data_IF_579738183381
#
_entry.id   IF_579738183381
#
_cell.length_a   1.000
_cell.length_b   1.000
_cell.length_c   1.000
_cell.angle_alpha   90.00
_cell.angle_beta   90.00
_cell.angle_gamma   90.00
#
_symmetry.space_group_name_H-M   'P 1'
#
loop_
_entity.id
_entity.type
_entity.pdbx_description
1 polymer ?
#
# COMPACT_ATOMS: atom_id res chain seq x y z
N UNK A 1 -0.45 7.56 -14.30
CA UNK A 1 -0.78 6.15 -13.47
C UNK A 1 -2.12 6.10 -13.08
N UNK A 2 -2.62 6.72 -12.05
CA UNK A 2 -4.00 6.20 -11.22
C UNK A 2 -4.39 7.91 -11.52
N UNK A 3 -5.62 8.03 -12.57
CA UNK A 3 -6.99 9.44 -12.10
C UNK A 3 -7.61 9.13 -11.38
N UNK A 4 -8.34 10.02 -10.40
CA UNK A 4 -9.54 9.72 -9.56
C UNK A 4 -10.44 10.79 -9.51
N UNK A 5 -12.13 10.85 -9.92
CA UNK A 5 -12.63 11.87 -10.39
C UNK A 5 -13.82 11.54 -9.93
N UNK A 6 -14.66 12.89 -8.78
CA UNK A 6 -15.74 13.10 -8.03
C UNK A 6 -15.86 11.42 -7.10
N UNK A 7 -14.92 10.64 -6.92
CA UNK A 7 -14.81 9.21 -6.04
C UNK A 7 -15.75 9.62 -5.05
N UNK A 8 -16.73 8.96 -4.58
CA UNK A 8 -17.70 8.83 -3.30
C UNK A 8 -17.91 7.24 -3.50
N UNK A 9 -18.03 7.04 -2.33
CA UNK A 9 -18.28 5.68 -1.78
C UNK A 9 -19.42 5.88 -0.49
N UNK A 10 -20.10 4.72 -0.14
CA UNK A 10 -21.14 4.01 1.14
C UNK A 10 -20.75 2.73 1.13
N UNK A 11 -20.98 2.16 2.17
CA UNK A 11 -21.01 0.67 2.07
C UNK A 11 -22.40 0.17 2.45
N UNK A 12 -23.77 1.10 2.23
CA UNK A 12 -24.69 1.21 2.87
C UNK A 12 -25.62 1.80 2.23
N UNK A 13 -26.68 1.59 1.25
CA UNK A 13 -27.63 2.65 -0.11
C UNK A 13 -27.82 3.42 0.87
N UNK A 14 -28.61 3.74 2.28
CA UNK A 14 -28.80 4.85 2.75
C UNK A 14 -27.77 4.76 4.34
N UNK A 15 -26.82 4.48 4.12
CA UNK A 15 -25.45 4.78 4.83
C UNK A 15 -24.75 6.88 4.66
N UNK A 16 -24.42 6.53 5.81
CA UNK A 16 -23.43 7.77 5.53
C UNK A 16 -21.85 7.89 4.49
N UNK A 17 -21.74 8.83 3.82
CA UNK A 17 -20.72 8.60 2.97
C UNK A 17 -19.33 8.62 3.72
N UNK A 18 -18.55 7.42 3.01
CA UNK A 18 -17.27 7.31 3.79
C UNK A 18 -15.98 7.69 2.61
N UNK A 19 -16.17 7.85 1.21
CA UNK A 19 -15.48 9.04 1.20
C UNK A 19 -16.24 9.87 -0.37
N UNK A 20 -15.72 11.21 -0.51
CA UNK A 20 -17.07 12.13 -0.29
C UNK A 20 -15.86 12.74 -1.86
N UNK A 21 -16.59 12.82 -2.65
CA UNK A 21 -16.16 13.28 -4.28
C UNK A 21 -14.43 13.67 -3.94
N UNK A 22 -14.05 12.21 -3.73
CA UNK A 22 -12.35 12.82 -4.16
C UNK A 22 -11.60 12.66 -5.31
N UNK A 23 -10.81 14.35 -5.65
CA UNK A 23 -10.25 14.50 -6.55
C UNK A 23 -8.68 14.28 -6.74
N UNK A 24 -7.88 13.17 -7.08
CA UNK A 24 -6.52 13.02 -7.30
C UNK A 24 -5.24 12.39 -8.45
N UNK A 25 -4.53 12.16 -8.66
CA UNK A 25 -3.93 11.55 -9.45
C UNK A 25 -2.55 11.29 -8.91
N UNK A 26 -2.27 9.65 -8.80
CA UNK A 26 -0.57 9.42 -8.49
C UNK A 26 0.12 9.41 -9.84
N UNK A 27 0.93 10.02 -10.49
CA UNK A 27 2.20 9.56 -11.49
C UNK A 27 3.00 7.88 -11.37
N UNK A 28 3.49 7.87 -12.81
CA UNK A 28 4.13 6.66 -12.64
C UNK A 28 5.51 6.41 -11.66
N UNK A 29 5.79 5.66 -11.06
CA UNK A 29 7.24 5.60 -10.56
C UNK A 29 7.18 6.40 -9.41
N UNK A 30 5.49 7.09 -8.84
CA UNK A 30 6.10 7.44 -7.43
C UNK A 30 5.79 6.83 -6.71
N UNK A 31 5.74 7.41 -4.74
CA UNK A 31 5.14 6.59 -3.94
C UNK A 31 4.72 7.45 -3.18
N UNK A 32 3.01 7.14 -2.61
CA UNK A 32 2.09 7.56 -2.60
C UNK A 32 1.72 7.21 -1.39
N UNK A 33 1.78 8.70 -0.42
CA UNK A 33 1.28 7.52 1.13
C UNK A 33 -0.65 8.01 1.81
N UNK A 34 -1.41 7.68 1.55
CA UNK A 34 -2.71 8.49 2.61
C UNK A 34 -2.19 8.62 3.99
N UNK A 35 -2.44 9.46 4.57
CA UNK A 35 -2.27 9.86 6.08
C UNK A 35 -3.45 10.08 6.53
N UNK A 36 -4.03 9.48 7.70
CA UNK A 36 -5.37 10.19 8.44
C UNK A 36 -5.51 9.65 9.46
N UNK A 37 -6.28 9.66 10.31
CA UNK A 37 -7.09 8.99 11.51
C UNK A 37 -7.47 7.42 11.13
N UNK A 38 -8.05 6.93 11.92
CA UNK A 38 -8.75 5.55 11.62
C UNK A 38 -9.86 6.02 11.57
N UNK A 39 -10.76 5.55 10.72
CA UNK A 39 -11.93 5.73 10.16
C UNK A 39 -11.86 6.98 9.43
N UNK A 40 -10.76 7.96 8.84
CA UNK A 40 -10.79 8.58 7.81
C UNK A 40 -11.34 8.48 6.15
N UNK A 41 -11.05 6.68 6.26
CA UNK A 41 -11.27 6.74 4.83
C UNK A 41 -10.35 5.81 3.94
N UNK A 42 -8.91 5.47 4.94
CA UNK A 42 -8.36 5.11 3.81
C UNK A 42 -7.80 3.85 3.32
N UNK A 43 -8.59 3.24 4.39
CA UNK A 43 -8.96 1.18 3.81
C UNK A 43 -9.71 1.33 3.02
N UNK A 44 -11.14 2.28 2.72
CA UNK A 44 -12.33 2.23 1.82
C UNK A 44 -11.26 2.54 0.62
N UNK A 45 -10.61 3.71 0.09
CA UNK A 45 -9.65 4.45 -0.79
C UNK A 45 -8.89 3.49 -1.15
N UNK A 46 -8.46 2.76 -0.50
CA UNK A 46 -7.34 1.46 -1.04
C UNK A 46 -8.06 0.53 -1.59
N UNK A 47 -9.55 0.33 -1.08
CA UNK A 47 -9.90 -1.37 -1.33
C UNK A 47 -10.84 -0.80 -2.69
N UNK A 48 -11.44 0.29 -2.72
CA UNK A 48 -11.99 0.92 -4.19
C UNK A 48 -10.58 1.00 -5.39
N UNK A 49 -9.51 1.65 -4.91
CA UNK A 49 -8.48 1.48 -6.14
C UNK A 49 -7.94 0.25 -6.59
N UNK A 50 -8.45 -1.16 -5.61
CA UNK A 50 -7.86 -2.10 -5.92
C UNK A 50 -8.85 -2.97 -6.68
N UNK A 51 -9.89 -2.09 -6.57
CA UNK A 51 -11.11 -2.73 -7.62
C UNK A 51 -11.79 -4.24 -6.76
N UNK A 52 -11.98 -3.92 -5.31
CA UNK A 52 -12.47 -4.17 -4.60
C UNK A 52 -13.84 -3.81 -4.13
N UNK A 53 -13.89 -2.89 -4.07
CA UNK A 53 -15.48 -1.90 -3.70
C UNK A 53 -15.78 -1.36 -5.05
N UNK A 54 -16.58 -1.89 -6.01
CA UNK A 54 -16.98 -1.67 -7.30
C UNK A 54 -18.27 -0.86 -7.30
N UNK A 55 -18.63 -0.47 -5.88
CA UNK A 55 -20.39 0.32 -5.96
C UNK A 55 -19.79 1.95 -5.36
N UNK A 56 -19.00 2.59 -6.09
CA UNK A 56 -18.61 3.75 -6.23
C UNK A 56 -19.18 4.81 -6.64
N UNK A 57 -19.46 5.73 -6.53
CA UNK A 57 -20.06 6.95 -7.81
C UNK A 57 -18.71 7.72 -8.26
N UNK A 58 -18.59 8.77 -8.85
CA UNK A 58 -17.41 9.03 -9.99
C UNK A 58 -16.40 7.78 -10.67
N UNK A 59 -15.27 8.15 -11.01
CA UNK A 59 -14.62 7.47 -11.96
C UNK A 59 -13.24 7.18 -11.46
N UNK A 60 -12.78 5.78 -11.72
CA UNK A 60 -11.15 5.59 -11.20
C UNK A 60 -10.40 5.51 -12.44
N UNK A 61 -9.51 5.84 -13.14
CA UNK A 61 -8.59 5.55 -14.34
C UNK A 61 -7.40 5.17 -13.78
N UNK A 62 -6.93 3.34 -14.49
CA UNK A 62 -5.70 2.53 -14.45
C UNK A 62 -4.50 2.55 -15.43
N UNK A 63 -3.41 3.68 -15.66
CA UNK A 63 -3.49 3.97 -17.17
C UNK A 63 -3.76 4.01 -18.50
N UNK A 64 -5.03 5.23 -17.84
CA UNK A 64 -5.82 5.69 -18.97
C UNK A 64 -7.25 4.45 -19.06
N UNK A 65 -7.23 3.56 -18.66
CA UNK A 65 -8.41 2.49 -18.40
C UNK A 65 -9.41 2.87 -17.17
N UNK A 66 -10.68 2.87 -17.44
CA UNK A 66 -11.56 2.64 -16.31
C UNK A 66 -11.90 1.66 -15.52
N UNK A 67 -11.64 1.75 -14.28
CA UNK A 67 -11.44 0.53 -13.41
C UNK A 67 -12.27 -0.19 -13.68
N UNK A 68 -13.86 -0.13 -13.37
CA UNK A 68 -14.98 -0.35 -13.72
C UNK A 68 -14.87 -1.38 -14.75
N UNK A 69 -14.14 -1.18 -15.79
CA UNK A 69 -14.34 -1.71 -17.14
C UNK A 69 -13.55 -2.97 -17.21
N UNK A 70 -12.15 -3.38 -16.54
CA UNK A 70 -11.11 -4.13 -16.43
C UNK A 70 -11.79 -5.31 -15.45
N UNK A 71 -11.57 -6.28 -16.30
CA UNK A 71 -11.71 -7.95 -15.60
C UNK A 71 -10.95 -7.75 -14.08
N UNK A 72 -11.14 -8.93 -13.74
CA UNK A 72 -10.15 -9.62 -12.42
C UNK A 72 -9.12 -9.57 -13.05
N UNK A 73 -8.99 -10.82 -14.16
CA UNK A 73 -7.81 -10.67 -14.68
C UNK A 73 -6.74 -9.32 -15.36
N UNK A 74 -6.93 -8.62 -15.91
CA UNK A 74 -6.66 -7.64 -16.32
C UNK A 74 -6.19 -6.70 -15.02
N UNK A 75 -6.78 -6.50 -13.81
CA UNK A 75 -6.79 -5.55 -12.57
C UNK A 75 -5.26 -6.28 -12.06
N UNK A 76 -5.27 -8.02 -12.22
CA UNK A 76 -4.24 -8.55 -11.33
C UNK A 76 -2.94 -8.24 -12.06
N UNK A 77 -2.95 -8.31 -13.87
CA UNK A 77 -1.98 -7.90 -14.61
C UNK A 77 -1.57 -6.42 -14.30
N UNK A 78 -2.06 -5.58 -13.87
CA UNK A 78 -2.03 -4.12 -13.78
C UNK A 78 -1.62 -3.81 -12.48
N UNK A 79 -2.05 -4.26 -11.09
CA UNK A 79 -1.74 -3.86 -9.95
C UNK A 79 -1.34 -5.62 -8.82
N UNK A 80 -1.22 -5.00 -8.09
CA UNK A 80 -0.86 -6.14 -6.57
C UNK A 80 -1.75 -5.16 -5.62
N UNK A 81 -2.16 -5.79 -4.68
CA UNK A 81 -2.66 -6.06 -3.23
C UNK A 81 -2.15 -6.41 -2.20
N UNK A 82 -1.91 -5.65 -0.80
CA UNK A 82 -1.62 -6.33 -0.11
C UNK A 82 -2.84 -5.87 1.36
N UNK A 83 -3.34 -6.84 1.70
CA UNK A 83 -4.62 -6.26 3.21
C UNK A 83 -3.58 -6.05 3.66
N UNK A 84 -4.10 -5.09 5.66
CA UNK A 84 -3.88 -4.67 6.65
C UNK A 84 -3.53 -6.12 7.06
N UNK A 85 -4.52 -7.00 6.95
CA UNK A 85 -4.90 -8.49 7.38
C UNK A 85 -4.32 -9.53 6.63
N UNK A 86 -3.67 -10.60 6.46
CA UNK A 86 -2.92 -11.64 5.91
C UNK A 86 -4.95 -12.73 6.31
N UNK A 87 -5.29 -13.05 4.97
CA UNK A 87 -6.12 -14.03 5.28
C UNK A 87 -6.23 -15.72 4.86
N UNK A 88 -4.24 -15.78 4.55
CA UNK A 88 -3.74 -16.52 4.12
C UNK A 88 -3.80 -17.90 5.24
N UNK A 89 -4.28 -19.04 4.28
CA UNK A 89 -4.19 -20.16 5.36
C UNK A 89 -3.09 -21.18 6.16
N UNK A 90 -3.20 -21.60 7.55
CA UNK A 90 -2.09 -21.40 7.88
C UNK A 90 -1.29 -22.92 7.57
N UNK A 91 -1.39 -23.92 7.04
CA UNK A 91 -0.99 -24.74 6.81
C UNK A 91 -0.45 -24.83 5.01
N UNK A 92 -0.04 -23.50 4.87
CA UNK A 92 0.53 -23.05 3.32
C UNK A 92 1.85 -23.14 3.42
N UNK A 93 2.59 -23.44 2.69
CA UNK A 93 4.44 -22.94 2.61
C UNK A 93 4.36 -21.77 1.95
N UNK A 94 4.87 -21.01 2.64
CA UNK A 94 5.71 -19.90 2.58
C UNK A 94 6.56 -20.04 1.12
N UNK A 95 7.20 -20.75 0.92
CA UNK A 95 7.66 -20.51 -0.96
C UNK A 95 6.75 -20.83 -1.82
N UNK A 96 5.29 -21.18 -1.35
CA UNK A 96 4.22 -21.29 -2.02
C UNK A 96 3.29 -20.13 -2.92
N UNK A 97 3.78 -19.73 -1.54
CA UNK A 97 2.76 -18.71 -1.06
C UNK A 97 3.20 -17.42 -1.89
N UNK A 98 4.34 -17.40 -2.19
CA UNK A 98 5.02 -16.14 -2.31
C UNK A 98 5.58 -16.73 -4.65
N UNK A 99 5.17 -17.87 -4.39
CA UNK A 99 5.36 -18.65 -5.93
C UNK A 99 3.87 -17.96 -6.74
N UNK A 100 2.79 -17.80 -5.53
CA UNK A 100 1.50 -17.74 -6.38
C UNK A 100 1.46 -16.16 -6.95
N UNK A 101 2.66 -15.41 -5.95
CA UNK A 101 2.73 -13.78 -7.05
C UNK A 101 3.00 -14.63 -8.08
N UNK A 102 3.60 -15.17 -8.75
CA UNK A 102 3.82 -15.44 -10.36
C UNK A 102 2.86 -16.10 -11.38
N UNK A 103 1.36 -16.16 -10.79
CA UNK A 103 0.51 -16.87 -11.61
C UNK A 103 -0.46 -15.96 -12.78
N UNK A 104 -0.73 -14.77 -12.36
CA UNK A 104 -0.46 -13.49 -12.90
C UNK A 104 -0.33 -13.70 -14.25
N UNK A 105 0.80 -14.39 -14.72
CA UNK A 105 1.91 -14.18 -15.76
C UNK A 105 1.68 -15.53 -16.18
N UNK A 106 1.42 -17.08 -15.77
CA UNK A 106 1.24 -18.15 -15.94
C UNK A 106 -0.13 -18.68 -16.80
N UNK A 107 -0.26 -19.44 -17.75
CA UNK A 107 -1.28 -19.81 -18.27
C UNK A 107 -1.72 -21.03 -16.86
N UNK A 108 -3.40 -21.29 -16.87
CA UNK A 108 -4.04 -22.53 -16.22
C UNK A 108 -3.13 -23.61 -15.91
N UNK A 109 -2.81 -24.03 -17.66
CA UNK A 109 -2.00 -25.40 -16.95
C UNK A 109 -0.43 -25.46 -17.32
N UNK A 110 0.07 -24.13 -16.70
CA UNK A 110 1.69 -24.32 -16.59
C UNK A 110 1.73 -24.13 -14.92
N UNK A 111 3.01 -24.63 -14.82
CA UNK A 111 3.56 -24.60 -13.19
C UNK A 111 4.57 -23.45 -13.02
N UNK A 112 5.25 -22.76 -12.18
CA UNK A 112 6.37 -21.74 -11.98
C UNK A 112 7.47 -22.13 -12.53
N UNK A 113 8.08 -21.46 -13.31
CA UNK A 113 9.30 -22.12 -14.38
C UNK A 113 10.60 -21.86 -12.83
N UNK A 114 11.65 -22.29 -13.21
CA UNK A 114 12.80 -22.28 -12.60
C UNK A 114 13.04 -20.55 -12.31
N UNK A 115 12.89 -19.66 -13.24
CA UNK A 115 13.32 -18.43 -13.19
C UNK A 115 12.10 -17.51 -12.27
N UNK A 116 10.78 -18.06 -12.07
CA UNK A 116 9.93 -17.55 -10.80
C UNK A 116 10.39 -18.12 -9.64
N UNK A 117 10.81 -19.21 -9.55
CA UNK A 117 11.19 -19.44 -8.56
C UNK A 117 12.57 -18.89 -7.88
N UNK A 118 13.81 -18.60 -8.83
CA UNK A 118 14.88 -18.19 -8.56
C UNK A 118 15.01 -16.58 -8.52
N UNK A 119 13.53 -16.24 -9.11
CA UNK A 119 13.24 -14.16 -8.35
C UNK A 119 12.68 -14.54 -7.43
N UNK A 120 11.53 -15.41 -7.08
CA UNK A 120 11.39 -15.65 -5.61
C UNK A 120 12.39 -15.53 -4.57
N UNK A 121 13.37 -16.43 -4.93
CA UNK A 121 14.29 -16.11 -3.49
C UNK A 121 15.11 -14.85 -3.47
N UNK A 122 15.41 -14.62 -4.45
CA UNK A 122 16.18 -13.18 -5.00
C UNK A 122 15.22 -12.39 -3.87
N UNK A 123 13.67 -11.96 -3.65
CA UNK A 123 13.04 -10.95 -2.91
C UNK A 123 13.06 -11.76 -1.92
N UNK A 124 13.18 -13.07 -1.12
CA UNK A 124 12.95 -13.53 -0.19
C UNK A 124 14.20 -12.98 0.29
N UNK A 125 15.35 -13.02 -0.28
CA UNK A 125 17.22 -12.79 0.54
C UNK A 125 16.88 -11.24 0.57
N UNK A 126 16.14 -10.13 0.19
CA UNK A 126 16.29 -8.93 0.05
C UNK A 126 15.27 -8.31 0.79
N UNK A 127 13.77 -8.79 1.13
CA UNK A 127 13.09 -8.92 2.56
C UNK A 127 13.34 -9.68 3.93
N UNK A 128 14.97 -10.10 3.70
CA UNK A 128 15.48 -10.78 5.11
C UNK A 128 14.59 -11.91 5.67
N UNK A 129 13.48 -12.63 4.45
CA UNK A 129 12.80 -13.76 4.53
C UNK A 129 13.33 -15.06 4.46
N UNK A 130 14.13 -15.08 3.96
CA UNK A 130 15.27 -16.71 2.84
C UNK A 130 15.23 -17.54 3.96
N UNK A 131 14.99 -17.74 5.68
CA UNK A 131 14.87 -18.32 6.52
C UNK A 131 13.71 -18.65 6.65
N UNK A 132 12.70 -18.25 6.14
CA UNK A 132 11.33 -18.65 6.41
C UNK A 132 10.50 -19.48 5.14
N UNK A 133 11.47 -19.75 3.82
CA UNK A 133 10.83 -20.70 3.03
C UNK A 133 10.74 -21.75 2.93
N UNK A 134 11.07 -22.44 4.02
CA UNK A 134 10.98 -23.81 4.62
C UNK A 134 9.62 -23.95 5.25
N UNK A 135 9.11 -23.03 6.05
CA UNK A 135 8.18 -22.81 7.02
C UNK A 135 7.10 -23.05 6.20
N UNK A 136 5.82 -23.32 7.22
CA UNK A 136 4.33 -22.70 6.78
C UNK A 136 4.18 -21.67 7.58
N UNK A 137 2.91 -20.85 6.90
CA UNK A 137 2.41 -19.39 7.34
C UNK A 137 2.06 -19.30 8.75
N UNK A 138 1.50 -20.37 8.98
CA UNK A 138 1.19 -20.64 11.01
C UNK A 138 2.48 -20.85 11.64
N UNK A 139 3.72 -20.95 10.97
CA UNK A 139 4.70 -21.22 11.84
C UNK A 139 5.34 -19.78 12.41
N UNK A 140 4.73 -19.05 11.31
CA UNK A 140 5.57 -17.89 11.61
C UNK A 140 5.23 -16.47 12.40
N UNK A 141 5.66 -15.22 12.86
CA UNK A 141 4.67 -14.50 13.64
C UNK A 141 3.76 -13.44 12.56
N UNK A 142 3.35 -12.91 13.06
CA UNK A 142 2.71 -12.43 12.45
C UNK A 142 3.27 -11.00 11.47
N UNK A 143 3.96 -10.17 12.28
CA UNK A 143 5.16 -9.48 11.15
C UNK A 143 5.82 -10.25 10.08
N UNK A 144 6.36 -10.99 10.39
CA UNK A 144 7.00 -12.18 9.50
C UNK A 144 5.98 -11.95 7.90
N UNK A 145 4.93 -12.61 8.44
CA UNK A 145 3.50 -13.11 8.10
C UNK A 145 3.63 -11.55 7.02
N UNK A 146 3.45 -10.45 7.65
CA UNK A 146 3.29 -9.15 6.73
C UNK A 146 4.18 -9.00 5.40
N UNK A 147 5.68 -9.51 6.17
CA UNK A 147 6.80 -9.39 5.31
C UNK A 147 6.53 -9.97 4.04
N UNK A 148 6.28 -11.44 4.18
CA UNK A 148 5.86 -12.63 3.49
C UNK A 148 4.97 -11.48 1.93
N UNK A 149 3.66 -11.36 2.87
CA UNK A 149 2.38 -10.76 1.66
C UNK A 149 2.79 -9.76 0.87
N UNK A 150 3.62 -8.73 1.55
CA UNK A 150 4.49 -7.83 0.91
C UNK A 150 5.59 -7.76 -0.32
N UNK A 151 6.47 -9.18 -0.20
CA UNK A 151 7.50 -9.94 -0.97
C UNK A 151 6.28 -10.27 -2.13
N UNK A 152 5.37 -11.26 -1.66
CA UNK A 152 4.40 -11.83 -2.91
C UNK A 152 3.62 -11.14 -3.79
N UNK A 153 3.21 -9.81 -3.04
CA UNK A 153 3.10 -8.77 -3.82
C UNK A 153 4.08 -7.95 -4.71
N UNK A 154 5.37 -7.90 -4.28
CA UNK A 154 6.55 -7.64 -5.14
C UNK A 154 7.03 -8.78 -6.18
N UNK A 155 7.12 -9.64 -6.13
CA UNK A 155 7.19 -11.18 -7.00
C UNK A 155 5.90 -10.59 -7.74
N UNK A 156 4.60 -10.44 -7.83
CA UNK A 156 3.42 -10.51 -8.90
C UNK A 156 4.57 -9.49 -9.94
N UNK A 157 5.10 -8.70 -9.64
CA UNK A 157 5.76 -7.61 -10.91
C UNK A 157 5.16 -6.78 -11.61
N UNK A 158 3.76 -6.32 -11.10
CA UNK A 158 2.95 -5.34 -11.47
C UNK A 158 3.69 -3.68 -11.61
N UNK A 159 3.57 -2.99 -12.44
CA UNK A 159 4.11 -1.51 -12.50
C UNK A 159 2.91 -1.16 -10.88
N UNK A 160 1.77 -1.06 -10.48
CA UNK A 160 1.18 -0.92 -9.04
C UNK A 160 1.15 -1.56 -8.07
N UNK A 161 1.68 -1.04 -6.82
CA UNK A 161 1.60 -1.80 -5.92
C UNK A 161 0.53 -0.81 -4.47
N UNK A 162 -0.46 -1.55 -4.19
CA UNK A 162 -1.50 -0.94 -3.33
C UNK A 162 -0.97 -1.80 -2.07
N UNK A 163 -1.26 -1.12 -0.97
CA UNK A 163 -0.32 -1.83 0.24
C UNK A 163 -1.97 -0.89 1.71
N UNK A 164 -2.39 -1.82 2.24
CA UNK A 164 -2.89 -0.91 3.19
C UNK A 164 -2.66 -1.03 4.75
N UNK A 165 -2.02 -0.38 5.19
CA UNK A 165 -1.22 -0.18 6.14
C UNK A 165 -0.16 -1.56 6.87
N UNK A 166 1.04 -1.40 5.72
CA UNK A 166 1.93 -2.07 5.57
C UNK A 166 2.99 -2.80 6.60
N UNK A 167 3.41 -1.73 7.30
CA UNK A 167 3.98 -1.36 8.91
C UNK A 167 3.05 -1.68 10.29
N UNK A 168 2.36 -1.06 10.73
CA UNK A 168 1.11 -1.61 11.49
C UNK A 168 1.62 -2.66 12.49
N UNK A 169 1.46 -4.08 11.50
CA UNK A 169 1.88 -5.19 12.75
C UNK A 169 3.40 -5.48 13.19
N UNK A 170 4.41 -4.59 12.47
CA UNK A 170 5.79 -4.60 12.49
C UNK A 170 6.63 -4.01 13.32
N UNK A 171 7.55 -4.35 14.26
CA UNK A 171 8.48 -3.19 15.26
C UNK A 171 8.84 -2.47 14.37
N UNK A 172 9.94 -1.64 14.93
CA UNK A 172 10.64 -0.13 14.00
C UNK A 172 11.48 -0.74 13.35
N UNK A 173 12.42 -1.45 13.48
CA UNK A 173 13.54 -2.31 12.74
C UNK A 173 13.04 -2.60 11.25
N UNK A 174 11.75 -4.01 11.60
CA UNK A 174 11.25 -4.28 10.34
C UNK A 174 10.87 -3.33 9.49
N UNK A 175 9.77 -1.88 10.00
CA UNK A 175 9.06 -0.98 9.38
C UNK A 175 9.64 -0.32 8.60
N UNK A 176 11.24 0.14 8.73
CA UNK A 176 12.00 0.62 8.71
C UNK A 176 12.76 -0.25 7.64
N UNK A 177 12.78 -1.31 7.62
CA UNK A 177 13.70 -2.35 6.33
C UNK A 177 12.52 -2.28 5.26
N UNK A 178 11.33 -2.79 5.43
CA UNK A 178 10.12 -2.82 4.61
C UNK A 178 10.04 -1.65 3.86
N UNK A 179 10.07 -0.03 4.61
CA UNK A 179 10.08 0.71 3.53
C UNK A 179 11.10 1.27 2.73
N UNK A 180 12.53 1.19 3.43
CA UNK A 180 13.04 1.07 2.66
C UNK A 180 13.28 0.17 1.27
N UNK A 181 13.03 -0.70 1.66
CA UNK A 181 12.66 -1.84 0.42
C UNK A 181 11.89 -1.08 -0.89
N UNK A 182 10.64 -0.69 -0.27
CA UNK A 182 9.15 -0.14 -1.22
C UNK A 182 10.53 1.24 -1.97
N UNK A 183 11.39 1.95 -0.93
CA UNK A 183 11.76 3.09 -1.57
C UNK A 183 13.02 2.86 -2.87
N UNK A 184 13.65 1.87 -2.16
CA UNK A 184 14.67 1.13 -3.54
C UNK A 184 14.08 0.64 -5.22
N UNK A 185 12.93 -0.08 -4.25
CA UNK A 185 12.36 -0.82 -5.67
C UNK A 185 11.29 0.28 -6.71
N UNK A 186 10.79 1.54 -5.88
CA UNK A 186 9.80 2.40 -6.88
C UNK A 186 10.97 3.02 -7.50
N UNK A 187 12.52 3.48 -6.85
CA UNK A 187 13.62 4.08 -7.52
C UNK A 187 14.35 3.65 -8.29
N UNK A 188 14.41 2.35 -8.46
CA UNK A 188 15.31 1.56 -9.13
C UNK A 188 14.41 0.63 -10.23
N UNK A 189 13.68 0.24 -10.14
CA UNK A 189 12.35 -0.38 -11.34
C UNK A 189 11.28 0.35 -11.45
N UNK A 190 11.13 1.65 -11.44
CA UNK A 190 10.05 2.57 -11.75
C UNK A 190 8.52 2.38 -11.05
N UNK A 191 8.32 1.41 -10.14
CA UNK A 191 7.18 1.02 -9.74
C UNK A 191 6.50 2.17 -9.04
N UNK A 192 5.67 2.12 -8.96
CA UNK A 192 4.24 3.15 -8.13
C UNK A 192 3.80 2.12 -6.91
N UNK A 193 3.79 2.41 -6.29
CA UNK A 193 3.44 2.68 -4.59
C UNK A 193 2.51 3.31 -3.93
N UNK A 194 0.96 2.91 -3.51
CA UNK A 194 -0.14 3.53 -2.91
C UNK A 194 -0.16 2.87 -1.40
N UNK A 195 0.30 3.69 -0.63
CA UNK A 195 0.07 3.08 0.79
C UNK A 195 -0.72 3.68 1.54
N UNK A 196 -1.03 3.29 2.84
CA UNK A 196 -1.96 3.96 3.69
C UNK A 196 -0.86 3.62 5.24
N UNK A 197 -0.81 4.92 5.66
CA UNK A 197 -0.53 5.11 6.96
C UNK A 197 -0.84 6.25 7.81
N UNK A 198 -0.38 5.65 9.29
CA UNK A 198 -1.45 7.13 10.69
C UNK A 198 0.01 7.44 11.01
N UNK A 199 1.08 6.93 10.27
CA UNK A 199 2.67 7.47 11.08
C UNK A 199 3.13 8.85 9.54
N UNK A 200 3.10 10.22 9.98
CA UNK A 200 3.51 11.27 8.85
C UNK A 200 5.07 10.86 8.38
N UNK A 201 5.80 10.17 9.31
CA UNK A 201 7.40 10.18 9.14
C UNK A 201 7.79 9.24 8.01
N UNK A 202 6.93 7.96 7.57
CA UNK A 202 6.90 7.42 6.68
C UNK A 202 6.63 7.77 4.88
N UNK A 203 6.05 8.51 5.73
CA UNK A 203 5.89 9.51 3.94
C UNK A 203 7.15 10.69 3.61
N UNK A 204 7.51 10.83 5.12
CA UNK A 204 8.72 12.21 4.62
C UNK A 204 10.01 10.78 4.47
N UNK A 205 9.92 9.82 4.83
CA UNK A 205 11.08 8.79 4.81
C UNK A 205 11.26 8.59 3.64
N UNK A 206 9.76 7.97 2.61
CA UNK A 206 9.50 7.66 1.20
C UNK A 206 9.99 9.13 0.57
N UNK A 207 10.14 10.49 0.71
CA UNK A 207 10.02 11.32 0.00
C UNK A 207 9.12 11.55 -0.86
N UNK A 208 7.70 11.43 -0.84
CA UNK A 208 6.30 10.71 -1.37
C UNK A 208 6.08 11.64 -1.69
N UNK A 209 4.95 11.58 -2.61
CA UNK A 209 3.64 12.16 -2.56
C UNK A 209 2.39 12.08 -1.57
N UNK A 210 1.72 12.89 -0.83
CA UNK A 210 0.89 12.79 0.03
C UNK A 210 -0.62 13.59 0.21
N UNK A 211 -1.68 12.32 0.29
CA UNK A 211 -2.96 13.30 0.42
C UNK A 211 -3.73 12.76 1.84
N UNK A 212 -3.69 13.76 2.46
CA UNK A 212 -4.06 14.19 3.92
C UNK A 212 -5.89 13.41 4.17
N UNK A 213 -5.98 12.60 4.48
CA UNK A 213 -7.33 12.35 4.76
C UNK A 213 -7.86 12.70 5.98
N UNK A 214 -9.20 13.49 5.90
CA UNK A 214 -9.55 13.29 6.88
C UNK A 214 -11.81 13.75 6.58
N UNK A 215 -11.86 12.88 7.51
CA UNK A 215 -13.60 12.04 7.47
C UNK A 215 -14.14 12.28 5.41
N UNK A 216 -13.76 11.54 5.13
CA UNK A 216 -13.47 10.77 3.64
C UNK A 216 -13.07 12.04 2.38
N UNK A 217 -13.06 13.07 3.13
CA UNK A 217 -12.26 14.12 2.18
C UNK A 217 -10.58 14.22 2.13
N UNK A 218 -9.75 14.44 1.00
CA UNK A 218 -8.56 14.83 1.18
C UNK A 218 -8.80 16.66 1.32
N UNK A 219 -8.16 16.60 2.38
CA UNK A 219 -7.97 17.93 2.92
C UNK A 219 -6.16 18.67 2.69
N UNK A 220 -5.35 17.80 2.15
CA UNK A 220 -4.21 18.19 1.48
C UNK A 220 -3.65 17.86 0.90
N UNK A 221 -3.08 17.58 -1.03
CA UNK A 221 -2.04 17.21 -1.20
C UNK A 221 -1.14 17.73 -1.87
N UNK A 222 0.31 17.04 -1.94
CA UNK A 222 1.61 17.57 -2.88
C UNK A 222 2.70 16.76 -2.20
N UNK A 223 3.86 16.98 -2.05
CA UNK A 223 5.23 16.37 -1.94
C UNK A 223 5.22 16.29 -0.29
N UNK A 224 5.44 15.29 0.28
CA UNK A 224 5.70 15.21 1.70
C UNK A 224 6.37 16.12 2.68
N UNK A 225 7.80 16.72 1.71
CA UNK A 225 8.42 18.09 2.09
C UNK A 225 7.84 19.03 2.30
N UNK A 226 6.97 19.28 1.47
CA UNK A 226 6.05 20.40 1.25
C UNK A 226 5.24 21.05 2.51
N UNK A 227 3.69 20.14 2.59
CA UNK A 227 2.95 20.10 3.16
C UNK A 227 2.65 19.16 4.87
N UNK A 228 3.72 18.27 4.72
CA UNK A 228 3.87 17.64 6.11
C UNK A 228 4.67 18.90 7.12
N UNK A 229 3.59 19.35 7.74
CA UNK A 229 3.72 20.56 8.65
C UNK A 229 2.98 20.87 9.78
N UNK A 230 2.91 21.32 10.90
CA UNK A 230 2.57 21.26 11.92
C UNK A 230 0.77 21.62 11.59
N UNK A 231 0.85 22.65 10.95
CA UNK A 231 -0.63 23.50 10.71
C UNK A 231 -1.78 22.30 9.87
N UNK A 232 -1.10 21.25 8.61
CA UNK A 232 -1.61 20.71 7.96
C UNK A 232 -1.84 19.28 8.58
N UNK A 233 -0.77 18.58 10.04
CA UNK A 233 -1.09 17.66 10.91
C UNK A 233 -2.15 18.15 11.53
N UNK A 234 -2.34 19.89 12.35
CA UNK A 234 -3.02 19.75 13.24
C UNK A 234 -4.61 19.71 13.27
N UNK A 235 -4.80 20.15 11.06
CA UNK A 235 -6.10 19.69 10.53
C UNK A 235 -6.71 18.43 10.54
N UNK A 236 -6.09 16.94 10.92
CA UNK A 236 -5.74 15.91 10.73
C UNK A 236 -5.84 15.15 12.28
N UNK A 237 -5.05 15.87 12.69
CA UNK A 237 -4.58 14.69 13.93
C UNK A 237 -5.23 15.85 15.39
N UNK A 238 -5.72 16.96 15.39
CA UNK A 238 -6.15 17.63 16.32
C UNK A 238 -4.36 18.97 16.39
N UNK A 239 -4.99 19.62 17.84
CA UNK A 239 -4.12 20.93 18.15
C UNK A 239 -2.98 20.11 19.01
N UNK A 240 -3.14 19.11 19.79
CA UNK A 240 -2.17 18.39 20.12
C UNK A 240 -1.31 17.64 19.59
N UNK A 241 -0.84 17.82 17.92
CA UNK A 241 0.04 17.35 17.85
C UNK A 241 1.51 18.51 17.98
N UNK A 242 2.66 17.92 18.41
CA UNK A 242 3.54 18.56 18.18
C UNK A 242 4.44 18.75 16.55
N UNK A 243 5.54 19.29 16.50
CA UNK A 243 6.49 19.08 15.18
C UNK A 243 7.33 19.38 16.16
N UNK A 244 8.60 18.43 15.93
CA UNK A 244 9.95 18.87 16.57
C UNK A 244 11.02 18.55 14.70
N UNK A 245 12.25 19.41 15.36
CA UNK A 245 13.32 19.30 13.76
C UNK A 245 14.15 19.16 14.81
N UNK A 246 14.61 17.74 15.26
CA UNK A 246 15.86 17.78 15.55
C UNK A 246 16.74 16.95 14.32
N UNK A 247 17.93 17.72 14.02
CA UNK A 247 19.04 17.10 13.10
C UNK A 247 19.56 15.75 13.24
N UNK A 248 19.30 14.55 12.56
CA UNK A 248 19.09 14.81 11.08
C UNK A 248 17.95 14.23 10.38
N UNK A 249 16.86 13.90 11.54
CA UNK A 249 15.73 13.98 11.26
C UNK A 249 14.61 14.51 11.63
N UNK A 250 13.12 14.92 10.64
CA UNK A 250 12.10 15.74 11.06
C UNK A 250 11.49 14.11 12.45
N UNK A 251 11.15 14.64 13.23
CA UNK A 251 9.81 13.67 14.57
C UNK A 251 9.02 14.35 14.87
N UNK A 252 7.94 13.25 14.11
CA UNK A 252 5.94 14.01 14.75
C UNK A 252 6.00 13.33 15.59
N UNK A 253 5.34 14.03 16.86
CA UNK A 253 4.51 13.42 18.23
C UNK A 253 4.03 13.75 19.03
N UNK A 254 2.99 13.70 19.42
CA UNK A 254 2.09 13.98 20.98
C UNK A 254 2.50 14.98 21.64
N UNK A 255 2.05 15.98 22.20
CA UNK A 255 2.49 16.23 23.25
C UNK A 255 1.52 16.09 24.61
N UNK A 256 1.99 15.59 25.63
CA UNK A 256 1.64 14.51 26.94
C UNK A 256 0.89 15.83 27.41
#
# INVERSE_FOLDING_TARGET
MIDVKELSFKYQRKGKLVLDKLNFSCEKGTVNVLIGLNGSGKTTLIKTLAGLLENYQGEVFIDGENLKRLSIKERAKKMAYVSQRSNAVDDFPVLDYLLFGTVNKINFYQSPKEEDKKRVLDYAKQFGIAHLIDKKLGEISGGERQIVSICAAIVQDTNLVILDEPTSALDIKNQHAVLSIIKKIAKEQGKTFILSSHNPNHALYLSSDVLLLRSGTIVVQGRAEDIINIEALKTVYGEDICYSVELPYKEISFID
#
